data_IF_156311337121
#
_entry.id   IF_156311337121
#
_cell.length_a   1.000
_cell.length_b   1.000
_cell.length_c   1.000
_cell.angle_alpha   90.00
_cell.angle_beta   90.00
_cell.angle_gamma   90.00
#
_symmetry.space_group_name_H-M   'P 1'
#
loop_
_entity.id
_entity.type
_entity.pdbx_description
1 polymer ?
#
# COMPACT_ATOMS: atom_id res chain seq x y z
N UNK A 1 17.07 15.78 14.82
CA UNK A 1 16.61 13.96 15.22
C UNK A 1 17.72 13.71 15.58
N UNK A 2 19.03 13.99 14.87
CA UNK A 2 20.10 12.90 15.26
C UNK A 2 20.74 13.09 16.73
N UNK A 3 20.47 14.37 16.89
CA UNK A 3 21.85 14.49 18.50
C UNK A 3 20.35 14.42 19.53
N UNK A 4 19.50 14.62 19.23
CA UNK A 4 18.48 13.93 20.28
C UNK A 4 18.12 12.50 20.46
N UNK A 5 18.22 11.98 19.17
CA UNK A 5 18.40 10.26 19.11
C UNK A 5 19.24 10.10 19.74
N UNK A 6 20.92 10.90 19.38
CA UNK A 6 22.09 10.57 20.44
C UNK A 6 21.38 10.75 21.92
N UNK A 7 20.82 11.69 22.43
CA UNK A 7 20.43 11.91 23.58
C UNK A 7 19.57 10.91 24.08
N UNK A 8 18.91 10.27 23.63
CA UNK A 8 18.04 9.07 24.23
C UNK A 8 18.69 7.94 24.25
N UNK A 9 19.63 7.48 23.19
CA UNK A 9 20.98 6.90 23.31
C UNK A 9 21.48 6.82 24.51
N UNK A 10 22.32 8.00 25.20
CA UNK A 10 23.03 7.96 25.85
C UNK A 10 22.33 7.74 27.19
N UNK A 11 21.22 8.10 27.25
CA UNK A 11 20.19 7.59 28.63
C UNK A 11 19.94 6.07 28.66
N UNK A 12 19.85 5.58 27.32
CA UNK A 12 19.69 3.90 27.54
C UNK A 12 21.11 3.54 28.05
N UNK A 13 22.15 3.93 27.78
CA UNK A 13 23.37 3.44 27.97
C UNK A 13 23.94 3.98 29.65
N UNK A 14 22.81 5.08 30.37
CA UNK A 14 23.04 5.11 31.22
C UNK A 14 22.45 4.36 32.07
N UNK A 15 21.33 3.72 31.59
CA UNK A 15 19.95 3.24 32.22
C UNK A 15 20.75 1.15 32.44
N UNK A 16 21.81 1.47 31.53
CA UNK A 16 22.24 -0.08 31.63
C UNK A 16 23.42 -0.13 32.37
N UNK A 17 23.93 0.56 32.42
CA UNK A 17 25.53 1.28 33.46
C UNK A 17 24.99 1.22 35.28
N UNK A 18 23.86 1.84 35.41
CA UNK A 18 22.91 1.77 36.80
C UNK A 18 22.66 0.32 37.22
N UNK A 19 22.20 -0.48 36.13
CA UNK A 19 22.04 -1.63 36.48
C UNK A 19 23.14 -3.15 36.49
N UNK A 20 24.19 -2.31 36.09
CA UNK A 20 25.65 -2.94 35.98
C UNK A 20 25.74 -4.15 35.00
N UNK A 21 24.71 -3.49 33.22
CA UNK A 21 24.70 -4.25 32.45
C UNK A 21 25.35 -3.91 31.35
N UNK A 22 26.33 -4.75 30.88
CA UNK A 22 27.46 -4.47 29.67
C UNK A 22 26.55 -4.26 28.46
N UNK A 23 26.74 -2.96 27.60
CA UNK A 23 26.52 -2.77 26.23
C UNK A 23 27.18 -3.19 25.28
N UNK A 24 26.66 -4.57 24.96
CA UNK A 24 27.79 -5.17 23.78
C UNK A 24 26.76 -4.51 22.77
N UNK A 25 28.19 -4.35 21.45
CA UNK A 25 27.51 -3.68 20.01
C UNK A 25 26.78 -2.66 19.75
N UNK A 26 26.81 -1.14 20.88
CA UNK A 26 26.30 -0.65 20.70
C UNK A 26 25.73 0.46 19.52
N UNK A 27 27.18 0.27 18.55
CA UNK A 27 26.24 1.11 17.46
C UNK A 27 24.76 -0.19 16.55
N UNK A 28 24.93 -0.90 16.78
CA UNK A 28 24.00 -2.32 16.97
C UNK A 28 22.53 -1.58 17.37
N UNK A 29 22.81 -1.39 19.04
CA UNK A 29 21.89 -1.22 19.56
C UNK A 29 21.35 0.31 18.84
N UNK A 30 21.80 0.99 18.83
CA UNK A 30 21.36 2.39 18.19
C UNK A 30 20.47 2.16 17.12
N UNK A 31 21.15 1.55 15.78
CA UNK A 31 20.58 1.36 14.86
C UNK A 31 18.71 0.63 15.15
N UNK A 32 18.81 -0.10 16.25
CA UNK A 32 17.41 -0.75 16.57
C UNK A 32 16.62 0.22 17.46
N UNK A 33 17.23 1.35 17.84
CA UNK A 33 16.48 2.46 18.75
C UNK A 33 16.63 3.55 18.01
N UNK A 34 16.87 3.76 16.86
CA UNK A 34 16.57 4.76 15.81
C UNK A 34 15.05 4.10 15.25
N UNK A 35 15.21 3.37 15.01
CA UNK A 35 14.49 2.21 14.05
C UNK A 35 12.79 2.34 14.62
N UNK A 36 12.70 2.17 15.37
CA UNK A 36 11.56 2.33 16.66
C UNK A 36 11.51 3.29 16.72
N UNK A 37 12.19 4.28 17.17
CA UNK A 37 11.40 5.82 17.48
C UNK A 37 10.82 6.13 16.13
N UNK A 38 11.94 6.23 15.13
CA UNK A 38 11.49 6.39 13.89
C UNK A 38 9.66 5.93 12.98
N UNK A 39 9.54 4.88 13.14
CA UNK A 39 8.24 4.15 13.42
C UNK A 39 7.48 4.70 13.55
N UNK A 40 7.82 4.83 15.36
CA UNK A 40 6.82 5.29 16.41
C UNK A 40 6.51 6.68 16.03
N UNK A 41 7.77 7.67 15.65
CA UNK A 41 7.32 9.28 15.39
C UNK A 41 6.64 9.93 13.55
N UNK A 42 6.77 8.34 13.17
CA UNK A 42 5.46 8.48 11.64
C UNK A 42 4.64 7.83 12.24
N UNK A 43 4.20 7.01 12.94
CA UNK A 43 2.74 6.98 13.36
C UNK A 43 2.14 7.52 14.27
N UNK A 44 2.91 8.55 14.83
CA UNK A 44 2.17 9.39 15.96
C UNK A 44 1.83 10.61 14.70
N UNK A 45 2.64 11.13 13.78
CA UNK A 45 2.53 12.09 13.03
C UNK A 45 1.65 12.02 11.50
N UNK A 46 1.88 10.68 11.13
CA UNK A 46 1.13 10.59 9.91
C UNK A 46 -0.08 10.08 9.53
N UNK A 47 -0.74 8.96 10.79
CA UNK A 47 -1.72 7.78 11.19
C UNK A 47 -2.85 8.16 12.03
N UNK A 48 -4.15 8.11 12.15
CA UNK A 48 -5.00 8.31 12.53
C UNK A 48 -5.26 7.78 13.82
N UNK A 49 -4.17 6.30 14.16
CA UNK A 49 -4.04 5.21 15.10
C UNK A 49 -2.29 5.54 14.91
N UNK A 50 -2.62 6.16 16.11
CA UNK A 50 -0.24 5.95 17.06
C UNK A 50 -0.18 4.84 17.38
N UNK A 51 -0.97 3.51 17.50
CA UNK A 51 -0.58 2.73 18.05
C UNK A 51 0.57 1.86 16.92
N UNK A 52 1.06 1.01 17.31
CA UNK A 52 1.94 0.17 16.28
C UNK A 52 1.74 -1.44 16.76
N UNK A 53 1.88 -2.43 16.12
CA UNK A 53 1.63 -3.65 16.49
C UNK A 53 3.36 -4.22 16.54
N UNK A 54 3.41 -4.87 17.42
CA UNK A 54 4.88 -5.54 17.67
C UNK A 54 5.13 -6.82 17.96
N UNK A 55 5.25 -8.10 17.45
CA UNK A 55 5.61 -9.10 18.27
C UNK A 55 6.52 -9.06 19.10
N UNK A 56 6.66 -9.79 20.81
CA UNK A 56 7.90 -10.00 21.29
C UNK A 56 8.16 -11.76 21.06
N UNK A 57 7.70 -12.26 19.93
CA UNK A 57 7.13 -13.52 20.18
C UNK A 57 9.11 -13.59 19.48
N UNK A 58 10.03 -15.05 19.99
CA UNK A 58 11.38 -14.99 19.11
C UNK A 58 11.67 -15.37 18.21
N UNK A 59 10.39 -16.76 17.71
CA UNK A 59 9.89 -17.26 16.45
C UNK A 59 10.07 -16.08 15.25
N UNK A 60 9.49 -14.66 15.51
CA UNK A 60 8.70 -14.20 15.00
C UNK A 60 10.41 -12.87 14.21
N UNK A 61 11.22 -13.41 14.55
CA UNK A 61 12.44 -12.67 13.85
C UNK A 61 13.61 -13.66 14.09
N UNK A 62 13.12 -15.32 13.73
CA UNK A 62 13.90 -16.04 13.06
C UNK A 62 14.56 -15.63 11.32
N UNK A 63 15.74 -16.23 11.15
CA UNK A 63 15.82 -16.22 9.91
C UNK A 63 15.38 -17.25 9.21
N UNK A 64 14.92 -17.57 8.03
CA UNK A 64 14.23 -18.08 7.24
C UNK A 64 13.04 -18.07 6.46
N UNK A 65 12.60 -16.91 6.19
CA UNK A 65 11.15 -16.40 5.43
C UNK A 65 11.31 -15.40 4.82
N UNK A 66 10.83 -16.11 3.54
CA UNK A 66 10.97 -14.71 2.47
C UNK A 66 10.68 -13.12 2.89
N UNK A 67 9.60 -13.14 3.22
CA UNK A 67 9.12 -11.52 3.99
C UNK A 67 9.60 -11.51 5.45
N UNK A 68 11.05 -11.35 4.96
CA UNK A 68 12.22 -10.77 6.29
C UNK A 68 11.48 -9.89 7.35
N UNK A 69 11.50 -10.41 8.63
CA UNK A 69 11.35 -9.48 9.51
C UNK A 69 12.30 -8.57 9.69
N UNK A 70 12.40 -7.18 9.24
CA UNK A 70 12.67 -5.84 9.62
C UNK A 70 13.93 -6.15 9.93
N UNK A 71 14.85 -7.04 9.37
CA UNK A 71 16.36 -7.13 10.18
C UNK A 71 16.79 -6.69 11.40
N UNK A 72 15.81 -6.57 12.13
CA UNK A 72 16.29 -6.23 13.44
C UNK A 72 16.10 -7.65 14.33
N UNK A 73 17.19 -7.45 15.25
CA UNK A 73 17.57 -9.15 16.06
C UNK A 73 16.61 -8.79 17.26
N UNK A 74 15.93 -9.69 17.30
CA UNK A 74 14.78 -9.86 18.78
C UNK A 74 15.23 -9.55 19.61
N UNK A 75 16.54 -10.03 20.13
CA UNK A 75 17.36 -9.64 21.22
C UNK A 75 17.58 -8.43 21.53
N UNK A 76 18.15 -7.77 20.65
CA UNK A 76 18.55 -6.28 20.62
C UNK A 76 17.27 -5.25 20.49
N UNK A 77 16.13 -5.63 19.49
CA UNK A 77 15.00 -5.35 19.54
C UNK A 77 13.95 -4.99 21.00
N UNK A 78 13.82 -5.78 21.63
CA UNK A 78 13.28 -6.26 22.49
C UNK A 78 13.77 -5.93 23.93
N UNK A 79 15.33 -5.79 24.06
CA UNK A 79 16.16 -4.85 24.66
C UNK A 79 15.97 -3.56 25.28
N UNK A 80 15.96 -2.90 23.56
CA UNK A 80 15.56 -1.36 23.54
C UNK A 80 14.24 -1.23 24.06
N UNK A 81 13.61 -1.98 23.40
CA UNK A 81 11.75 -1.14 23.67
C UNK A 81 11.66 -1.61 24.97
N UNK A 82 12.29 -2.45 25.91
CA UNK A 82 12.31 -2.69 27.41
C UNK A 82 12.69 -1.74 27.86
N UNK A 83 13.89 -0.87 27.64
CA UNK A 83 14.46 0.21 28.11
C UNK A 83 13.58 1.89 27.76
N UNK A 84 12.97 1.75 26.34
CA UNK A 84 12.64 2.75 26.32
C UNK A 84 11.32 3.00 27.07
N UNK A 85 10.57 1.52 27.62
CA UNK A 85 9.64 1.72 28.31
C UNK A 85 9.67 1.95 29.98
N UNK A 86 11.07 1.28 29.89
CA UNK A 86 11.39 1.78 31.81
C UNK A 86 11.34 3.22 31.48
N UNK A 87 11.84 4.16 30.88
CA UNK A 87 12.34 5.09 30.82
C UNK A 87 11.32 5.97 30.51
N UNK A 88 9.94 5.80 30.14
CA UNK A 88 8.78 6.44 29.59
C UNK A 88 8.67 7.43 29.04
N UNK A 89 9.48 7.04 27.15
CA UNK A 89 9.53 7.10 26.17
C UNK A 89 8.09 6.10 25.55
N UNK A 90 7.85 5.50 25.87
CA UNK A 90 6.99 4.12 25.03
C UNK A 90 6.41 4.15 25.83
N UNK A 91 4.79 4.48 25.73
CA UNK A 91 3.36 3.86 26.22
C UNK A 91 3.40 2.20 26.02
N UNK A 92 3.01 1.13 26.08
CA UNK A 92 2.87 -0.35 25.87
C UNK A 92 1.75 -1.00 26.12
N UNK A 93 0.91 -1.60 25.31
CA UNK A 93 -0.11 -2.35 25.80
C UNK A 93 0.35 -4.13 25.20
N UNK A 94 0.64 -4.94 26.50
CA UNK A 94 1.13 -6.34 26.01
C UNK A 94 -0.07 -6.88 25.89
N UNK A 95 0.33 -7.58 24.40
CA UNK A 95 -0.99 -8.73 23.74
C UNK A 95 -0.87 -9.97 24.58
N UNK A 96 -2.15 -10.26 23.93
CA UNK A 96 -2.16 -11.78 24.81
C UNK A 96 -3.01 -12.54 24.05
N UNK A 97 -3.57 -13.89 24.58
CA UNK A 97 -3.84 -14.89 23.71
C UNK A 97 -4.70 -16.09 24.24
N UNK A 98 -6.27 -15.56 24.63
CA UNK A 98 -7.29 -16.38 25.32
C UNK A 98 -7.38 -17.43 24.31
N UNK A 99 -7.35 -18.88 24.88
CA UNK A 99 -7.57 -20.05 24.28
C UNK A 99 -8.78 -20.17 24.30
N UNK A 100 -9.57 -20.28 25.12
CA UNK A 100 -11.15 -20.57 25.13
C UNK A 100 -11.73 -19.58 24.20
N UNK A 101 -11.65 -18.28 23.91
CA UNK A 101 -12.10 -17.92 23.17
C UNK A 101 -11.42 -17.45 21.59
N UNK A 102 -9.76 -18.35 21.71
CA UNK A 102 -9.68 -18.38 20.09
C UNK A 102 -8.80 -16.63 20.00
N UNK A 103 -8.90 -15.87 20.76
CA UNK A 103 -9.01 -14.45 20.55
C UNK A 103 -7.43 -13.69 21.20
N UNK A 104 -6.68 -13.32 20.26
CA UNK A 104 -5.27 -13.26 20.47
C UNK A 104 -5.13 -11.62 20.15
N UNK A 105 -4.68 -10.83 20.73
CA UNK A 105 -3.86 -9.04 20.46
C UNK A 105 -2.28 -9.62 20.61
N UNK A 106 -1.76 -8.91 19.59
CA UNK A 106 -0.15 -8.74 19.57
C UNK A 106 0.27 -7.41 20.66
N UNK A 107 1.08 -7.68 21.17
CA UNK A 107 1.39 -6.07 21.89
C UNK A 107 1.40 -4.96 21.02
N UNK A 108 1.21 -3.84 21.54
CA UNK A 108 0.93 -2.50 21.10
C UNK A 108 1.54 -1.31 21.65
N UNK A 109 2.27 -0.72 20.83
CA UNK A 109 3.69 0.21 21.25
C UNK A 109 3.33 1.90 21.27
N UNK A 110 3.07 2.78 21.39
CA UNK A 110 3.02 4.15 21.01
C UNK A 110 4.35 5.37 21.51
N UNK A 111 4.37 6.66 21.04
CA UNK A 111 5.02 7.48 21.50
C UNK A 111 4.35 7.83 22.75
N UNK A 112 5.42 7.44 23.98
CA UNK A 112 4.53 8.42 25.17
C UNK A 112 4.50 10.39 24.67
N UNK A 113 4.03 10.81 26.27
CA UNK A 113 3.89 12.41 25.83
C UNK A 113 5.49 12.88 25.95
N UNK A 114 6.25 12.19 26.79
CA UNK A 114 7.71 11.93 27.15
C UNK A 114 8.46 12.46 25.44
N UNK A 115 8.16 11.33 24.48
CA UNK A 115 8.66 11.11 23.57
C UNK A 115 7.87 12.01 22.65
N UNK A 116 7.04 12.39 22.41
CA UNK A 116 6.45 13.70 21.29
C UNK A 116 7.12 14.56 21.87
N UNK A 117 7.19 15.05 22.93
CA UNK A 117 7.71 16.17 23.09
C UNK A 117 8.96 16.77 23.10
N UNK A 118 10.02 15.62 22.57
CA UNK A 118 11.51 15.42 22.27
C UNK A 118 11.10 15.14 21.03
N UNK A 119 10.12 14.69 20.29
CA UNK A 119 10.32 14.70 18.58
C UNK A 119 9.67 15.56 17.97
N UNK A 120 8.65 16.07 18.51
CA UNK A 120 7.76 17.55 17.79
C UNK A 120 8.60 18.53 17.90
N UNK A 121 10.05 18.53 18.62
CA UNK A 121 11.07 19.70 18.06
C UNK A 121 11.45 19.59 16.46
N UNK A 122 11.22 18.32 16.04
CA UNK A 122 11.69 18.16 14.57
C UNK A 122 11.70 18.52 13.17
N UNK A 123 12.82 19.36 12.51
CA UNK A 123 12.46 19.67 11.25
C UNK A 123 13.16 18.28 10.42
N UNK A 124 12.25 17.09 10.59
CA UNK A 124 12.96 16.01 9.61
C UNK A 124 12.98 16.63 8.31
N UNK A 125 13.88 17.12 7.82
CA UNK A 125 14.28 17.25 6.53
C UNK A 125 14.37 16.16 4.81
N UNK A 126 14.66 15.29 5.71
CA UNK A 126 15.15 13.61 5.07
C UNK A 126 15.12 12.64 5.48
N UNK A 127 14.50 11.33 5.24
CA UNK A 127 14.43 9.88 5.97
C UNK A 127 15.42 9.33 4.82
N UNK A 128 16.44 8.84 4.97
CA UNK A 128 17.16 8.21 3.70
C UNK A 128 17.50 6.24 4.15
N UNK A 129 16.85 5.62 3.31
CA UNK A 129 16.85 4.00 3.82
C UNK A 129 18.66 4.02 3.81
N UNK A 130 18.38 2.74 5.31
CA UNK A 130 19.55 2.29 5.66
C UNK A 130 20.14 1.47 3.91
N UNK A 131 21.30 1.17 3.36
CA UNK A 131 21.56 0.27 3.13
C UNK A 131 22.48 -0.63 2.66
N UNK A 132 22.50 -1.12 4.37
CA UNK A 132 23.01 -2.06 4.92
C UNK A 132 21.90 -2.93 5.28
N UNK A 133 20.14 -2.22 5.48
CA UNK A 133 18.92 -3.35 5.20
C UNK A 133 19.03 -3.46 4.05
N UNK A 134 18.46 -5.17 3.67
CA UNK A 134 18.03 -5.88 2.60
C UNK A 134 16.61 -5.57 1.82
N UNK A 135 16.80 -5.27 0.21
CA UNK A 135 15.54 -5.41 -0.39
C UNK A 135 14.19 -5.88 0.39
N UNK A 136 13.51 -5.03 0.58
CA UNK A 136 11.79 -5.41 0.75
C UNK A 136 11.39 -6.69 -0.02
N UNK A 137 11.05 -7.60 -0.01
CA UNK A 137 10.34 -8.42 -1.16
C UNK A 137 8.94 -7.42 -1.37
N UNK A 138 9.37 -7.23 -3.00
CA UNK A 138 8.54 -6.85 -3.65
C UNK A 138 7.18 -7.43 -4.04
N UNK A 139 7.77 -8.65 -4.18
CA UNK A 139 6.52 -10.25 -5.02
C UNK A 139 6.02 -10.26 -3.96
N UNK A 140 4.28 -10.12 -3.28
CA UNK A 140 3.76 -10.50 -2.00
C UNK A 140 2.64 -11.66 -2.71
N UNK A 141 2.86 -12.73 -2.01
CA UNK A 141 1.76 -13.47 -2.08
C UNK A 141 0.78 -14.21 -1.09
N UNK A 142 -0.15 -13.82 -0.87
CA UNK A 142 -1.33 -14.60 0.12
C UNK A 142 -2.03 -15.80 -0.60
N UNK A 143 -2.43 -16.71 0.58
CA UNK A 143 -3.23 -17.90 0.40
C UNK A 143 -4.99 -17.08 0.42
N UNK A 144 -5.68 -18.19 0.64
CA UNK A 144 -6.95 -17.81 0.67
C UNK A 144 -7.69 -16.98 1.65
N UNK A 145 -6.85 -17.12 2.94
CA UNK A 145 -7.28 -16.76 3.83
C UNK A 145 -6.43 -15.13 4.03
N UNK A 146 -5.82 -14.92 3.64
CA UNK A 146 -5.19 -13.48 3.17
C UNK A 146 -3.94 -13.65 3.98
N UNK A 147 -3.30 -14.48 4.54
CA UNK A 147 -1.74 -14.85 5.10
C UNK A 147 -1.35 -15.17 3.69
N UNK A 148 0.39 -14.61 4.23
CA UNK A 148 1.48 -14.42 3.81
C UNK A 148 2.00 -15.66 3.69
N UNK A 149 2.52 -16.56 2.17
CA UNK A 149 2.99 -17.10 1.82
C UNK A 149 4.36 -17.37 1.48
N UNK A 150 4.85 -18.43 2.02
CA UNK A 150 6.42 -18.54 0.72
C UNK A 150 6.09 -19.01 -0.56
N UNK A 151 6.85 -18.68 -1.23
CA UNK A 151 6.51 -19.68 -2.85
C UNK A 151 8.41 -19.84 -3.32
N UNK A 152 8.33 -20.59 -4.59
CA UNK A 152 9.72 -20.64 -4.92
C UNK A 152 9.82 -20.02 -6.39
N UNK A 153 10.61 -19.23 -6.12
CA UNK A 153 10.79 -18.33 -7.27
C UNK A 153 11.41 -19.19 -8.56
N UNK A 154 10.43 -18.44 -9.61
CA UNK A 154 10.42 -18.69 -11.04
C UNK A 154 10.98 -17.64 -11.68
N UNK A 155 10.77 -17.92 -13.22
CA UNK A 155 11.11 -16.48 -14.46
C UNK A 155 10.49 -15.39 -14.34
N UNK A 156 9.44 -15.69 -14.15
CA UNK A 156 8.21 -14.62 -14.33
C UNK A 156 8.22 -13.31 -13.10
N UNK A 157 8.45 -14.16 -11.53
CA UNK A 157 8.68 -13.83 -10.39
C UNK A 157 10.21 -13.25 -10.09
N UNK A 158 11.48 -13.54 -11.07
CA UNK A 158 12.24 -12.73 -10.65
C UNK A 158 12.21 -11.86 -11.84
N UNK A 159 11.57 -11.86 -13.00
CA UNK A 159 11.63 -10.76 -13.83
C UNK A 159 11.06 -9.57 -13.34
N UNK A 160 10.01 -9.87 -12.56
CA UNK A 160 8.99 -8.47 -12.31
C UNK A 160 9.77 -8.05 -10.93
N UNK A 161 10.55 -9.23 -10.11
CA UNK A 161 11.37 -8.37 -8.83
C UNK A 161 12.23 -7.18 -9.80
N UNK A 162 13.17 -7.88 -10.55
CA UNK A 162 14.05 -6.90 -11.57
C UNK A 162 13.11 -5.44 -12.00
N UNK A 163 12.07 -5.86 -12.80
CA UNK A 163 11.26 -4.79 -13.14
C UNK A 163 11.31 -3.38 -11.30
N UNK A 164 10.59 -3.95 -10.31
CA UNK A 164 10.10 -3.68 -9.69
C UNK A 164 11.27 -2.91 -8.52
N UNK A 165 12.60 -3.36 -8.82
CA UNK A 165 13.81 -2.82 -8.36
C UNK A 165 14.15 -1.59 -9.04
N UNK A 166 13.83 -1.54 -10.72
CA UNK A 166 14.25 -0.44 -11.54
C UNK A 166 13.47 0.69 -11.34
N UNK A 167 12.06 0.67 -10.84
CA UNK A 167 11.20 1.12 -10.96
C UNK A 167 11.57 1.84 -9.54
N UNK A 168 11.31 1.09 -8.36
CA UNK A 168 11.19 1.77 -7.01
C UNK A 168 12.76 2.99 -6.72
N UNK A 169 13.71 2.37 -7.59
CA UNK A 169 15.04 3.24 -7.63
C UNK A 169 14.34 4.24 -8.16
N UNK A 170 13.95 4.41 -9.29
CA UNK A 170 13.45 5.91 -10.01
C UNK A 170 12.30 6.79 -8.81
N UNK A 171 11.38 5.78 -8.17
CA UNK A 171 10.83 6.59 -7.38
C UNK A 171 11.70 7.32 -5.94
N UNK A 172 12.37 6.45 -5.68
CA UNK A 172 13.32 6.95 -4.47
C UNK A 172 14.13 7.98 -4.81
N UNK A 173 14.52 8.44 -6.38
CA UNK A 173 15.11 9.19 -6.58
C UNK A 173 14.74 10.32 -7.25
N UNK A 174 13.35 9.81 -7.55
CA UNK A 174 12.47 11.46 -7.66
C UNK A 174 12.30 12.23 -6.43
N UNK A 175 11.92 14.05 -6.57
CA UNK A 175 11.48 14.66 -5.55
C UNK A 175 10.34 14.83 -5.55
N UNK A 176 9.48 13.81 -4.56
CA UNK A 176 8.02 14.18 -4.92
C UNK A 176 7.40 14.75 -3.84
N UNK A 177 7.40 16.32 -3.94
CA UNK A 177 6.78 17.25 -3.30
C UNK A 177 5.18 17.40 -2.53
N UNK A 178 5.07 17.28 -1.36
CA UNK A 178 3.78 17.52 -1.05
C UNK A 178 3.50 18.75 0.05
N UNK A 179 3.89 19.32 -0.16
CA UNK A 179 3.78 20.79 0.86
C UNK A 179 2.34 21.58 0.46
N UNK A 180 1.83 21.23 -0.71
CA UNK A 180 0.28 22.05 -1.15
C UNK A 180 -0.86 20.53 -0.27
N UNK A 181 -0.36 19.39 0.38
CA UNK A 181 -1.40 18.30 0.88
C UNK A 181 -1.13 18.39 2.12
N UNK A 182 -1.99 18.28 2.72
CA UNK A 182 -2.42 18.30 4.22
C UNK A 182 -1.89 16.15 4.37
N UNK A 183 -1.06 16.23 5.06
CA UNK A 183 -0.76 14.42 5.48
C UNK A 183 -0.71 13.88 6.75
N UNK A 184 -1.05 15.24 7.79
CA UNK A 184 -0.45 14.68 8.84
C UNK A 184 -1.93 14.03 9.45
N UNK A 185 -1.83 12.94 10.09
CA UNK A 185 -2.57 11.95 11.24
C UNK A 185 -3.17 11.47 9.57
N UNK A 186 -3.12 11.08 8.23
CA UNK A 186 -3.81 10.74 7.53
C UNK A 186 -3.09 9.83 6.78
N UNK A 187 -1.68 9.98 6.11
CA UNK A 187 -1.15 9.38 5.33
C UNK A 187 0.40 9.17 5.58
N UNK A 188 1.07 7.98 5.46
CA UNK A 188 2.44 8.36 5.85
C UNK A 188 2.97 8.97 4.73
N UNK A 189 4.18 10.13 4.36
CA UNK A 189 4.51 10.44 2.95
C UNK A 189 6.06 9.24 2.49
N UNK A 190 6.78 8.35 3.70
CA UNK A 190 7.87 8.05 3.84
C UNK A 190 7.40 6.01 2.81
N UNK A 191 5.80 6.18 2.68
CA UNK A 191 5.38 4.61 1.67
C UNK A 191 5.83 5.15 0.46
N UNK A 192 6.91 4.66 -0.13
CA UNK A 192 7.11 4.66 -1.33
C UNK A 192 7.50 3.91 -2.51
N UNK A 193 8.08 2.89 -1.59
CA UNK A 193 8.20 1.34 -2.12
C UNK A 193 6.81 0.45 -2.60
N UNK A 194 6.84 0.13 -4.11
CA UNK A 194 5.86 -0.31 -4.91
C UNK A 194 6.32 -1.95 -4.36
N UNK A 195 4.78 -2.72 -4.26
CA UNK A 195 4.64 -4.13 -4.19
C UNK A 195 3.69 -4.78 -5.56
N UNK A 196 4.08 -5.75 -5.92
CA UNK A 196 3.29 -6.91 -6.73
C UNK A 196 2.16 -7.41 -5.66
N UNK A 197 0.97 -7.74 -5.75
CA UNK A 197 0.44 -8.47 -4.63
C UNK A 197 -0.40 -9.43 -5.04
N UNK A 198 0.00 -10.91 -5.04
CA UNK A 198 -1.27 -11.23 -5.20
C UNK A 198 -2.26 -12.39 -4.57
N UNK A 199 -3.14 -12.60 -4.39
CA UNK A 199 -4.07 -13.27 -3.89
C UNK A 199 -4.43 -14.78 -4.63
N UNK A 200 -3.78 -16.13 -3.76
CA UNK A 200 -3.46 -17.32 -4.57
C UNK A 200 -3.12 -17.07 -6.05
N UNK A 201 -4.03 -17.25 -6.95
CA UNK A 201 -3.10 -17.59 -8.13
C UNK A 201 -3.99 -16.31 -9.49
N UNK A 202 -4.09 -15.16 -8.42
CA UNK A 202 -5.01 -14.07 -9.31
C UNK A 202 -4.10 -12.58 -8.23
N UNK A 203 -4.95 -11.69 -8.84
CA UNK A 203 -4.46 -10.17 -8.48
C UNK A 203 -3.25 -9.49 -9.23
N UNK A 204 -2.19 -9.44 -8.25
CA UNK A 204 -1.14 -8.98 -8.93
C UNK A 204 -1.02 -7.20 -9.30
N UNK A 205 -1.93 -6.39 -8.51
CA UNK A 205 -1.74 -5.01 -8.76
C UNK A 205 -0.85 -4.29 -7.94
N UNK A 206 -0.02 -3.38 -8.55
CA UNK A 206 0.60 -2.45 -7.46
C UNK A 206 0.40 -1.83 -6.46
N UNK A 207 0.86 -1.86 -5.34
CA UNK A 207 0.26 -1.52 -4.25
C UNK A 207 2.07 -0.60 -3.24
N UNK A 208 1.79 0.28 -2.37
CA UNK A 208 2.30 0.55 -1.18
C UNK A 208 3.10 2.22 -1.51
N UNK A 209 2.51 2.94 -2.28
CA UNK A 209 2.93 4.24 -2.76
C UNK A 209 1.38 4.96 -1.84
N UNK A 210 2.61 5.98 -1.39
CA UNK A 210 1.54 7.20 -0.27
C UNK A 210 0.23 7.57 -1.35
N UNK A 211 0.88 8.25 -2.57
CA UNK A 211 -0.32 8.68 -3.47
C UNK A 211 -1.40 7.65 -3.09
N UNK A 212 -1.30 6.66 -3.43
CA UNK A 212 -2.43 5.67 -3.89
C UNK A 212 -3.73 5.60 -2.72
N UNK A 213 -3.35 6.12 -1.30
CA UNK A 213 -3.86 6.73 -0.44
C UNK A 213 -4.83 7.83 -0.78
N UNK A 214 -4.10 9.03 -1.40
CA UNK A 214 -4.72 10.50 -1.49
C UNK A 214 -5.81 10.13 -2.19
N UNK A 215 -6.99 11.68 -2.29
CA UNK A 215 -7.63 11.50 -2.79
C UNK A 215 -7.48 12.07 -4.41
N UNK A 216 -8.28 12.27 -5.28
CA UNK A 216 -8.20 12.17 -6.44
C UNK A 216 -7.43 13.93 -6.43
N UNK A 217 -8.57 14.95 -5.74
CA UNK A 217 -7.93 16.15 -5.81
C UNK A 217 -6.60 16.60 -4.97
N UNK A 218 -6.20 15.91 -3.98
CA UNK A 218 -4.81 16.07 -3.30
C UNK A 218 -3.43 15.28 -4.38
N UNK A 219 -3.85 14.12 -4.61
CA UNK A 219 -2.99 13.55 -5.77
C UNK A 219 -2.53 14.61 -6.69
N UNK A 220 -3.26 15.43 -7.06
CA UNK A 220 -2.96 16.62 -8.56
C UNK A 220 -2.60 17.77 -8.14
N UNK A 221 -2.44 17.91 -6.18
CA UNK A 221 -1.36 18.64 -5.63
C UNK A 221 -0.13 18.32 -5.33
N UNK A 222 0.67 17.11 -6.14
CA UNK A 222 2.02 16.62 -5.31
C UNK A 222 2.44 17.17 -7.16
N UNK A 223 4.07 17.69 -6.67
CA UNK A 223 4.86 17.88 -7.60
C UNK A 223 5.79 16.92 -7.84
N UNK A 224 6.11 16.59 -8.95
CA UNK A 224 7.22 15.25 -9.22
C UNK A 224 8.68 16.17 -9.64
N UNK A 225 9.72 16.71 -9.18
CA UNK A 225 10.67 17.36 -9.29
C UNK A 225 10.48 18.53 -9.75
N UNK A 226 9.20 19.12 -8.90
CA UNK A 226 9.53 20.54 -9.13
C UNK A 226 8.04 21.06 -10.15
N UNK A 227 8.02 19.70 -10.68
CA UNK A 227 6.67 20.15 -11.67
C UNK A 227 5.40 19.49 -11.10
N UNK A 228 4.30 20.03 -11.87
CA UNK A 228 2.79 19.41 -11.50
C UNK A 228 2.69 18.65 -12.28
N UNK A 229 1.96 17.56 -11.35
CA UNK A 229 1.82 16.14 -12.14
C UNK A 229 -0.13 16.61 -13.08
N UNK A 230 -0.22 15.60 -13.87
CA UNK A 230 -1.50 15.45 -14.16
C UNK A 230 -1.53 13.49 -14.14
N UNK A 231 -2.87 13.45 -14.08
CA UNK A 231 -3.37 12.22 -13.60
C UNK A 231 -4.00 12.07 -15.14
N UNK A 232 -4.22 10.46 -15.66
CA UNK A 232 -4.87 9.87 -16.72
C UNK A 232 -5.65 8.81 -16.12
N UNK A 233 -6.61 8.13 -16.50
CA UNK A 233 -7.27 7.44 -16.00
C UNK A 233 -7.72 6.70 -17.50
N UNK A 234 -8.34 4.95 -17.20
CA UNK A 234 -8.53 4.20 -18.19
C UNK A 234 -9.90 4.80 -18.49
N UNK A 235 -10.59 4.51 -19.32
CA UNK A 235 -11.88 5.13 -19.49
C UNK A 235 -12.82 3.49 -19.66
N UNK A 236 -13.22 3.39 -18.07
CA UNK A 236 -14.67 2.28 -17.92
C UNK A 236 -13.86 0.32 -18.99
N UNK A 237 -12.37 0.55 -18.08
CA UNK A 237 -11.23 -0.35 -18.14
C UNK A 237 -11.94 -2.01 -18.17
N UNK A 238 -12.63 -2.57 -17.26
CA UNK A 238 -13.09 -3.01 -16.88
C UNK A 238 -14.48 -3.64 -18.02
N UNK A 239 -15.38 -2.67 -18.13
CA UNK A 239 -16.44 -3.01 -18.99
C UNK A 239 -15.58 -3.22 -20.75
N UNK A 240 -14.77 -2.41 -20.75
CA UNK A 240 -13.69 -2.24 -22.10
C UNK A 240 -13.24 -3.54 -22.64
N UNK A 241 -12.72 -4.15 -21.69
CA UNK A 241 -12.15 -5.83 -21.28
C UNK A 241 -13.67 -6.83 -21.84
N UNK A 242 -14.68 -6.50 -21.53
CA UNK A 242 -15.30 -7.58 -20.98
C UNK A 242 -16.18 -7.55 -22.60
N UNK A 243 -16.26 -6.49 -23.49
CA UNK A 243 -16.81 -5.93 -24.41
C UNK A 243 -16.16 -6.74 -25.70
N UNK A 244 -14.36 -6.61 -25.12
CA UNK A 244 -13.29 -6.73 -26.28
C UNK A 244 -12.91 -8.19 -26.38
N UNK A 245 -13.31 -8.89 -25.33
CA UNK A 245 -13.50 -10.25 -25.24
C UNK A 245 -14.75 -11.24 -26.22
N UNK A 246 -15.54 -10.50 -26.11
CA UNK A 246 -16.90 -10.75 -27.02
C UNK A 246 -16.78 -10.20 -28.76
N UNK A 247 -15.08 -9.81 -28.72
CA UNK A 247 -15.00 -9.24 -29.78
C UNK A 247 -16.25 -7.83 -30.65
N UNK A 248 -16.68 -7.18 -29.60
CA UNK A 248 -16.81 -5.88 -29.42
C UNK A 248 -16.04 -4.69 -28.80
N UNK A 249 -15.50 -3.62 -29.26
CA UNK A 249 -15.13 -2.36 -29.38
C UNK A 249 -16.07 -1.40 -28.21
N UNK A 250 -15.81 -0.70 -27.05
CA UNK A 250 -16.39 -0.31 -26.87
C UNK A 250 -16.25 1.50 -26.75
N UNK A 251 -17.45 2.08 -27.46
CA UNK A 251 -17.81 3.21 -28.08
C UNK A 251 -18.04 4.36 -27.42
N UNK A 252 -19.09 3.74 -26.41
CA UNK A 252 -19.37 4.45 -25.81
C UNK A 252 -19.31 4.58 -24.38
N UNK A 253 -20.51 5.22 -23.23
CA UNK A 253 -20.24 4.91 -21.85
C UNK A 253 -21.09 3.89 -21.69
N UNK A 254 -20.21 2.92 -21.00
CA UNK A 254 -21.06 1.97 -20.50
C UNK A 254 -21.75 1.81 -18.82
N UNK A 255 -21.79 3.35 -18.58
CA UNK A 255 -22.37 3.25 -17.19
C UNK A 255 -23.56 4.56 -17.46
N UNK A 256 -24.19 4.78 -18.89
CA UNK A 256 -24.94 5.85 -19.10
C UNK A 256 -25.85 5.22 -19.11
N UNK A 257 -27.28 4.94 -18.29
CA UNK A 257 -28.44 4.39 -18.56
C UNK A 257 -29.31 5.58 -18.32
N UNK A 258 -30.38 5.53 -19.00
CA UNK A 258 -31.60 6.60 -18.78
C UNK A 258 -32.02 6.42 -17.95
N UNK A 259 -32.27 7.48 -16.84
CA UNK A 259 -32.81 7.56 -15.76
C UNK A 259 -32.36 7.17 -14.83
N UNK A 260 -31.28 6.43 -14.78
CA UNK A 260 -30.14 6.34 -13.49
C UNK A 260 -28.70 7.45 -13.44
N UNK A 261 -28.44 7.55 -12.17
CA UNK A 261 -27.19 8.06 -11.88
C UNK A 261 -26.31 7.80 -12.38
N UNK A 262 -25.38 7.91 -13.38
CA UNK A 262 -24.23 7.67 -13.70
C UNK A 262 -23.17 7.02 -12.85
N UNK A 263 -22.87 7.53 -11.61
CA UNK A 263 -21.83 6.91 -10.66
C UNK A 263 -22.70 6.14 -9.53
N UNK A 264 -24.05 5.68 -9.91
CA UNK A 264 -24.13 4.48 -9.50
C UNK A 264 -24.44 3.27 -9.90
N UNK A 265 -24.83 3.61 -11.60
CA UNK A 265 -24.52 2.60 -12.36
C UNK A 265 -22.86 1.86 -12.16
N UNK A 266 -21.85 2.97 -12.35
CA UNK A 266 -21.07 2.62 -12.47
C UNK A 266 -20.45 1.66 -11.21
N UNK A 267 -20.69 1.94 -9.59
CA UNK A 267 -20.86 1.15 -8.43
C UNK A 267 -21.54 -0.31 -9.12
N UNK A 268 -22.71 -0.15 -9.32
CA UNK A 268 -23.35 -1.21 -9.59
C UNK A 268 -22.83 -2.44 -10.08
N UNK A 269 -22.35 -1.79 -11.39
CA UNK A 269 -21.78 -2.42 -12.69
C UNK A 269 -20.93 -2.97 -12.06
N UNK A 270 -19.57 -2.74 -11.72
CA UNK A 270 -18.45 -3.28 -10.94
C UNK A 270 -18.56 -4.29 -9.71
N UNK A 271 -19.79 -3.81 -9.44
CA UNK A 271 -20.28 -4.94 -8.08
C UNK A 271 -20.44 -6.31 -9.04
N UNK A 272 -20.99 -6.52 -10.31
CA UNK A 272 -22.22 -7.19 -10.95
C UNK A 272 -20.48 -8.60 -10.99
N UNK A 273 -19.35 -7.99 -11.54
CA UNK A 273 -18.32 -8.73 -12.16
C UNK A 273 -17.73 -10.01 -10.69
N UNK A 274 -18.22 -9.07 -9.64
CA UNK A 274 -17.35 -9.55 -8.34
C UNK A 274 -18.33 -10.51 -7.50
N UNK A 275 -19.35 -10.58 -7.75
CA UNK A 275 -20.50 -11.41 -6.84
C UNK A 275 -21.20 -12.96 -7.31
N UNK A 276 -20.99 -13.24 -7.32
CA UNK A 276 -21.93 -15.04 -7.20
C UNK A 276 -23.54 -15.02 -7.86
N UNK A 277 -24.12 -14.15 -7.56
CA UNK A 277 -25.29 -14.18 -7.98
C UNK A 277 -25.97 -12.75 -7.65
N UNK A 278 -27.22 -12.34 -8.60
CA UNK A 278 -28.09 -11.22 -8.12
C UNK A 278 -28.46 -10.97 -7.21
N UNK A 279 -28.98 -12.38 -6.59
CA UNK A 279 -29.11 -11.61 -4.64
C UNK A 279 -28.19 -11.31 -3.76
N UNK A 280 -26.71 -11.57 -4.15
CA UNK A 280 -25.49 -11.24 -3.45
C UNK A 280 -25.26 -9.74 -4.16
N UNK A 281 -25.58 -9.59 -5.33
CA UNK A 281 -25.29 -8.14 -5.64
C UNK A 281 -25.75 -6.90 -5.08
N UNK A 282 -27.37 -7.52 -4.92
CA UNK A 282 -28.52 -6.41 -4.68
C UNK A 282 -28.18 -5.95 -3.13
N UNK A 283 -27.80 -7.47 -2.75
CA UNK A 283 -27.57 -6.69 -0.70
C UNK A 283 -26.10 -6.10 -0.36
N UNK A 284 -25.19 -6.38 -1.36
CA UNK A 284 -23.55 -5.89 -1.25
C UNK A 284 -23.81 -4.48 -1.59
N UNK A 285 -24.79 -4.23 -2.78
CA UNK A 285 -25.26 -2.26 -3.23
C UNK A 285 -25.76 -2.01 -1.93
N UNK A 286 -27.22 -2.55 -1.87
CA UNK A 286 -27.39 -1.80 -0.39
C UNK A 286 -26.65 -1.39 0.82
N UNK A 287 -26.07 -2.67 1.23
CA UNK A 287 -25.00 -2.28 2.21
C UNK A 287 -23.67 -1.31 2.19
N UNK A 288 -23.16 -1.35 1.29
CA UNK A 288 -21.98 -1.06 0.62
C UNK A 288 -22.20 0.73 0.16
N UNK A 289 -23.21 0.21 -0.46
CA UNK A 289 -23.29 2.07 -1.48
C UNK A 289 -24.34 2.67 -0.76
N UNK A 290 -25.25 2.07 -0.14
CA UNK A 290 -26.46 3.07 0.13
C UNK A 290 -27.37 3.12 -0.60
N UNK A 291 -27.45 2.46 -2.13
CA UNK A 291 -28.50 2.66 -2.97
C UNK A 291 -29.90 1.77 -2.62
N UNK A 292 -30.74 2.93 -2.56
CA UNK A 292 -32.23 2.15 -2.98
C UNK A 292 -32.38 1.49 -4.14
N UNK A 293 -33.62 0.70 -4.32
CA UNK A 293 -33.92 0.37 -5.62
C UNK A 293 -32.79 -0.91 -5.94
N UNK A 294 -32.17 -1.14 -5.89
CA UNK A 294 -30.73 -1.80 -6.52
C UNK A 294 -31.25 -3.13 -7.22
N UNK A 295 -32.65 -3.70 -7.47
CA UNK A 295 -32.84 -4.42 -8.05
C UNK A 295 -33.29 -3.98 -9.33
N UNK A 296 -33.92 -2.69 -9.44
CA UNK A 296 -34.70 -2.50 -10.48
C UNK A 296 -33.39 -1.34 -10.81
N UNK A 297 -32.29 -0.85 -10.67
CA UNK A 297 -30.91 -0.83 -11.47
C UNK A 297 -29.99 -2.14 -11.98
N UNK A 298 -29.98 -2.90 -11.51
CA UNK A 298 -29.61 -4.42 -11.81
C UNK A 298 -30.31 -4.90 -12.87
N UNK A 299 -31.82 -4.90 -13.03
CA UNK A 299 -32.25 -5.25 -14.28
C UNK A 299 -31.72 -4.37 -15.22
N UNK A 300 -31.90 -2.75 -15.21
CA UNK A 300 -31.55 -1.69 -16.11
C UNK A 300 -30.08 -2.41 -16.80
N UNK A 301 -29.26 -2.20 -15.88
CA UNK A 301 -27.72 -2.83 -16.48
C UNK A 301 -27.94 -3.71 -17.19
N UNK A 302 -28.47 -5.11 -16.80
CA UNK A 302 -28.47 -6.07 -17.66
C UNK A 302 -29.21 -6.47 -19.32
N UNK A 303 -29.76 -5.42 -18.88
CA UNK A 303 -31.30 -5.13 -20.36
C UNK A 303 -30.48 -4.09 -20.96
N UNK A 304 -29.28 -3.13 -20.86
CA UNK A 304 -28.56 -2.32 -21.73
C UNK A 304 -27.14 -3.47 -22.23
N UNK A 305 -26.97 -4.01 -20.99
CA UNK A 305 -25.55 -5.07 -21.54
C UNK A 305 -25.39 -5.94 -21.77
N UNK A 306 -26.31 -6.87 -22.55
CA UNK A 306 -26.97 -8.38 -23.02
C UNK A 306 -25.48 -8.69 -23.74
N UNK A 307 -24.66 -8.24 -24.35
CA UNK A 307 -23.29 -9.14 -24.84
C UNK A 307 -22.38 -9.53 -24.31
N UNK A 308 -22.48 -9.03 -22.73
CA UNK A 308 -21.60 -9.05 -21.40
C UNK A 308 -21.93 -9.58 -20.42
N UNK A 309 -23.68 -10.10 -20.69
CA UNK A 309 -24.31 -10.67 -19.31
C UNK A 309 -23.83 -11.28 -18.94
N UNK A 310 -23.47 -12.96 -19.54
CA UNK A 310 -22.54 -13.73 -19.24
C UNK A 310 -21.86 -14.03 -18.18
N UNK A 311 -21.00 -12.67 -18.07
CA UNK A 311 -19.47 -12.39 -17.27
C UNK A 311 -20.33 -11.80 -15.91
N UNK A 312 -21.96 -11.57 -15.76
CA UNK A 312 -22.33 -10.86 -15.08
C UNK A 312 -22.34 -12.14 -13.82
N UNK A 313 -22.15 -12.00 -12.80
CA UNK A 313 -22.33 -12.29 -11.61
C UNK A 313 -21.37 -13.92 -11.17
N UNK A 314 -19.50 -13.67 -12.07
CA UNK A 314 -18.97 -14.71 -12.02
C UNK A 314 -17.88 -14.13 -11.40
N UNK A 315 -17.12 -14.08 -10.25
CA UNK A 315 -16.15 -13.69 -9.54
C UNK A 315 -15.05 -14.27 -10.32
N UNK A 316 -15.11 -15.55 -10.58
CA UNK A 316 -13.36 -15.58 -11.46
C UNK A 316 -13.23 -14.85 -12.25
N UNK A 317 -14.04 -14.13 -13.21
CA UNK A 317 -14.21 -13.38 -14.47
C UNK A 317 -13.47 -11.73 -13.66
N UNK A 318 -14.04 -11.60 -12.63
CA UNK A 318 -14.11 -10.17 -11.78
C UNK A 318 -12.55 -10.09 -11.61
N UNK A 319 -11.95 -11.26 -11.44
CA UNK A 319 -10.88 -11.43 -10.65
C UNK A 319 -9.79 -11.55 -11.75
N UNK A 320 -10.01 -12.42 -13.25
CA UNK A 320 -9.57 -11.92 -14.38
C UNK A 320 -9.11 -10.73 -15.17
N UNK A 321 -10.83 -9.68 -14.75
CA UNK A 321 -9.97 -8.17 -14.61
C UNK A 321 -9.18 -7.75 -14.04
N UNK A 322 -9.33 -7.67 -12.91
CA UNK A 322 -8.22 -7.04 -12.05
C UNK A 322 -6.63 -7.58 -12.54
N UNK A 323 -6.45 -9.16 -13.04
CA UNK A 323 -5.05 -9.24 -13.67
C UNK A 323 -4.62 -8.44 -14.59
N UNK A 324 -5.46 -9.01 -15.38
CA UNK A 324 -5.56 -7.74 -16.86
C UNK A 324 -5.12 -6.54 -16.65
N UNK A 325 -5.93 -5.76 -16.12
CA UNK A 325 -5.57 -4.26 -15.39
C UNK A 325 -4.11 -4.31 -14.48
N UNK A 326 -3.89 -5.59 -13.89
CA UNK A 326 -2.29 -5.46 -13.16
C UNK A 326 -1.63 -5.47 -14.48
N UNK A 327 -1.39 -6.43 -15.50
CA UNK A 327 -0.43 -6.56 -16.39
C UNK A 327 -0.83 -5.30 -17.62
N UNK A 328 -1.91 -4.47 -17.90
CA UNK A 328 -1.99 -2.74 -18.49
C UNK A 328 -0.99 -2.05 -17.80
N UNK A 329 -1.24 -2.52 -16.43
CA UNK A 329 -0.29 -1.24 -15.70
C UNK A 329 0.78 -1.57 -15.88
N UNK A 330 1.40 -2.82 -15.86
CA UNK A 330 3.27 -2.63 -16.01
C UNK A 330 3.17 -2.59 -17.17
N UNK A 331 2.60 -2.76 -18.20
CA UNK A 331 3.28 -2.69 -20.12
C UNK A 331 3.17 -0.99 -20.15
N UNK A 332 2.29 -0.03 -19.31
CA UNK A 332 2.44 0.92 -19.16
C UNK A 332 3.66 1.56 -18.51
N UNK A 333 3.89 1.27 -17.59
CA UNK A 333 4.74 1.37 -16.18
C UNK A 333 6.24 1.20 -17.00
N UNK A 334 6.52 -0.31 -17.42
CA UNK A 334 7.74 -0.81 -18.67
C UNK A 334 7.66 0.50 -20.30
N UNK A 335 6.91 0.82 -20.43
CA UNK A 335 7.04 2.00 -21.66
C UNK A 335 7.63 3.24 -21.14
N UNK A 336 6.93 4.06 -20.17
CA UNK A 336 7.44 5.24 -19.42
C UNK A 336 8.99 4.92 -18.90
N UNK A 337 9.20 3.62 -18.06
CA UNK A 337 10.43 3.67 -16.89
C UNK A 337 11.53 3.67 -18.42
N UNK A 338 11.39 2.61 -19.74
CA UNK A 338 12.20 3.11 -20.98
C UNK A 338 12.50 4.37 -21.91
N UNK A 339 11.81 4.98 -21.30
CA UNK A 339 12.01 6.77 -22.00
C UNK A 339 12.49 7.36 -20.63
N UNK A 340 12.55 6.92 -19.39
CA UNK A 340 13.06 7.48 -18.30
C UNK A 340 11.69 8.19 -17.50
N UNK A 341 10.94 7.90 -17.68
CA UNK A 341 9.54 8.95 -17.37
C UNK A 341 8.98 8.51 -16.18
N UNK A 342 8.80 8.54 -14.93
CA UNK A 342 8.23 8.07 -13.68
C UNK A 342 7.01 8.49 -13.47
N UNK A 343 5.92 7.47 -13.86
CA UNK A 343 5.34 7.48 -13.21
C UNK A 343 4.45 6.76 -12.11
N UNK A 344 3.40 7.37 -11.35
CA UNK A 344 2.82 7.42 -10.13
C UNK A 344 1.49 6.61 -10.08
N UNK A 345 1.40 4.93 -10.07
CA UNK A 345 -0.07 4.20 -10.91
C UNK A 345 -0.54 4.47 -9.36
N UNK A 346 -1.99 4.28 -9.81
CA UNK A 346 -3.38 4.15 -8.90
C UNK A 346 -4.20 3.38 -9.20
N UNK A 347 -3.77 2.04 -9.36
CA UNK A 347 -4.69 0.79 -9.75
C UNK A 347 -4.75 1.43 -11.54
N UNK A 348 -5.74 1.29 -12.07
CA UNK A 348 -5.87 1.96 -13.77
C UNK A 348 -5.17 2.95 -14.26
N UNK A 349 -5.13 4.12 -13.05
CA UNK A 349 -4.57 5.73 -13.60
C UNK A 349 -3.59 5.93 -13.02
N UNK A 350 -2.61 6.88 -13.88
CA UNK A 350 -1.24 6.82 -13.34
C UNK A 350 -1.10 8.64 -13.66
N UNK A 351 0.14 8.95 -12.39
CA UNK A 351 0.47 10.55 -12.41
C UNK A 351 1.55 10.47 -13.28
N UNK A 352 1.97 11.78 -13.82
CA UNK A 352 3.42 12.10 -14.11
C UNK A 352 3.48 13.58 -14.46
N UNK A 353 4.30 13.77 -14.56
CA UNK A 353 4.79 15.11 -14.60
C UNK A 353 4.06 15.60 -15.59
N UNK A 354 3.50 17.23 -15.98
CA UNK A 354 2.56 17.38 -16.96
C UNK A 354 3.27 17.79 -18.48
N UNK A 355 4.24 17.91 -18.35
CA UNK A 355 5.45 17.82 -19.73
C UNK A 355 5.16 16.52 -20.17
N UNK A 356 4.86 15.32 -19.46
CA UNK A 356 4.68 14.30 -19.73
C UNK A 356 3.44 13.22 -20.51
N UNK A 357 2.67 14.45 -20.25
CA UNK A 357 0.89 13.67 -20.35
C UNK A 357 0.82 13.51 -21.87
N UNK A 358 1.40 13.85 -23.09
CA UNK A 358 1.31 12.48 -24.23
C UNK A 358 1.79 11.26 -24.32
N UNK A 359 3.11 11.68 -23.47
CA UNK A 359 3.77 9.69 -23.26
C UNK A 359 3.22 9.30 -22.33
N UNK A 360 2.47 9.46 -21.54
CA UNK A 360 1.43 8.56 -20.73
C UNK A 360 0.49 8.13 -21.78
N UNK A 361 -0.45 9.13 -22.34
CA UNK A 361 -1.83 8.95 -23.42
C UNK A 361 -1.15 7.85 -24.15
N UNK A 362 -0.16 8.02 -24.92
CA UNK A 362 0.73 7.16 -25.79
C UNK A 362 1.00 5.81 -25.34
N UNK A 363 1.64 5.91 -24.24
CA UNK A 363 1.84 5.02 -23.51
C UNK A 363 0.34 3.92 -23.13
N UNK A 364 -0.20 4.46 -22.86
CA UNK A 364 -1.61 3.86 -22.30
C UNK A 364 -2.65 3.16 -23.81
N UNK A 365 -2.55 4.02 -24.62
CA UNK A 365 -2.83 3.53 -26.11
C UNK A 365 -2.20 2.48 -26.53
N UNK A 366 -0.89 2.31 -26.24
CA UNK A 366 -0.43 1.32 -27.26
C UNK A 366 -0.64 -0.12 -26.44
N UNK A 367 -0.97 0.36 -24.84
CA UNK A 367 -0.94 -0.72 -23.95
C UNK A 367 -2.17 -1.27 -24.03
N UNK A 368 -3.53 -0.97 -24.55
CA UNK A 368 -4.40 -1.40 -24.53
C UNK A 368 -4.79 -2.65 -25.46
N UNK A 369 -5.80 -3.24 -25.31
CA UNK A 369 -6.19 -4.30 -26.13
C UNK A 369 -7.62 -4.12 -26.86
#
# INVERSE_FOLDING_TARGET
MADQLKAVFNEVLELRRSKQQQVRKAGRVRQHLDGLILDLWIASTYSNNPWRAISRRKEDYQKGTRYRKLFLKHSLLMGVLDDLVEMGYIDQKIGFHDRTTNKGYQTRIKCSDKLLSLISKFDVRQITRNPEVPEEETIIKKDASGRLVDYVDDRFTNGMREDLTEYNNMVRTAAINTDDVELRYEVDPTATTMRRVFNEEGGGRFYGGFWQQLSKEDRLKLKLDGEAVVEKDYVALHPAIAYSLVGWGLAFDPYTIEGCERGDVKKAFLCLFNCKSRKQAINTIRSEFHLKGAADLLHRIEQEHPLISDFFYNPPFGLMLQNTDSWLCEKVLKNLMKQNILALPVHDSFLVKKTYEQHLHDAMSDSAI
#
